data_IF_695770435435
#
_entry.id   IF_695770435435
#
_cell.length_a   1.000
_cell.length_b   1.000
_cell.length_c   1.000
_cell.angle_alpha   90.00
_cell.angle_beta   90.00
_cell.angle_gamma   90.00
#
_symmetry.space_group_name_H-M   'P 1'
#
loop_
_entity.id
_entity.type
_entity.pdbx_description
1 polymer ?
#
# COMPACT_ATOMS: atom_id res chain seq x y z
N UNK A 1 14.24 32.18 2.20
CA UNK A 1 13.11 30.36 2.24
C UNK A 1 12.83 30.63 1.05
N UNK A 2 13.55 30.17 -0.11
CA UNK A 2 12.41 29.76 -1.32
C UNK A 2 11.40 28.52 -1.57
N UNK A 3 10.55 29.55 -2.12
CA UNK A 3 9.35 28.33 -2.35
C UNK A 3 9.61 27.36 -3.33
N UNK A 4 10.55 27.10 -4.45
CA UNK A 4 11.25 26.15 -4.88
C UNK A 4 12.01 24.94 -4.11
N UNK A 5 12.10 25.02 -2.79
CA UNK A 5 12.72 23.99 -2.00
C UNK A 5 11.59 23.05 -1.66
N UNK A 6 10.05 23.48 -1.37
CA UNK A 6 8.84 22.91 -1.08
C UNK A 6 8.38 22.48 -3.10
N UNK A 7 8.77 22.94 -4.01
CA UNK A 7 8.37 21.87 -5.13
C UNK A 7 8.99 20.42 -5.81
N UNK A 8 8.70 19.45 -5.97
CA UNK A 8 9.07 18.65 -6.80
C UNK A 8 10.08 18.72 -7.89
N UNK A 9 11.13 18.25 -7.54
CA UNK A 9 11.58 18.33 -9.34
C UNK A 9 11.09 17.39 -10.25
N UNK A 10 11.78 17.52 -11.72
CA UNK A 10 11.42 16.62 -12.85
C UNK A 10 11.21 14.83 -12.30
N UNK A 11 12.27 14.72 -11.87
CA UNK A 11 12.32 13.36 -11.00
C UNK A 11 11.85 13.11 -9.90
N UNK A 12 11.01 13.94 -9.04
CA UNK A 12 9.98 13.36 -7.97
C UNK A 12 8.83 13.65 -8.71
N UNK A 13 8.45 13.92 -9.69
CA UNK A 13 7.41 14.23 -10.30
C UNK A 13 6.80 12.75 -11.02
N UNK A 14 8.23 12.43 -11.51
CA UNK A 14 7.96 10.37 -12.18
C UNK A 14 8.17 9.99 -11.22
N UNK A 15 8.84 9.95 -9.85
CA UNK A 15 8.70 8.81 -8.57
C UNK A 15 7.30 8.85 -8.39
N UNK A 16 6.68 10.06 -8.25
CA UNK A 16 5.28 10.26 -7.49
C UNK A 16 4.12 9.63 -8.52
N UNK A 17 4.40 9.92 -10.22
CA UNK A 17 3.74 9.13 -10.96
C UNK A 17 3.70 7.71 -11.03
N UNK A 18 5.08 7.27 -11.00
CA UNK A 18 5.50 6.11 -10.29
C UNK A 18 4.73 5.07 -9.48
N UNK A 19 4.19 6.13 -8.41
CA UNK A 19 3.85 5.61 -6.90
C UNK A 19 2.71 4.98 -7.04
N UNK A 20 1.89 6.08 -8.02
CA UNK A 20 0.35 6.16 -8.19
C UNK A 20 -0.11 5.13 -8.97
N UNK A 21 0.66 4.90 -10.56
CA UNK A 21 0.64 3.30 -11.46
C UNK A 21 0.91 2.35 -10.16
N UNK A 22 1.75 2.55 -9.36
CA UNK A 22 2.35 1.42 -8.75
C UNK A 22 1.08 0.70 -7.53
N UNK A 23 0.23 1.72 -7.31
CA UNK A 23 -0.73 1.69 -6.26
C UNK A 23 -2.23 0.85 -7.43
N UNK A 24 -2.41 1.90 -8.58
CA UNK A 24 -3.38 1.49 -9.45
C UNK A 24 -3.09 -0.28 -9.82
N UNK A 25 -2.00 -0.29 -10.36
CA UNK A 25 -1.24 -1.88 -10.23
C UNK A 25 -1.79 -2.72 -9.22
N UNK A 26 -1.64 -2.38 -8.37
CA UNK A 26 -1.94 -3.24 -6.77
C UNK A 26 -3.79 -3.41 -6.83
N UNK A 27 -4.30 -2.35 -7.16
CA UNK A 27 -5.96 -2.17 -7.38
C UNK A 27 -5.88 -2.87 -8.58
N UNK A 28 -5.18 -3.05 -9.95
CA UNK A 28 -5.89 -3.86 -10.85
C UNK A 28 -5.73 -5.62 -10.62
N UNK A 29 -4.19 -5.71 -9.76
CA UNK A 29 -4.24 -7.13 -9.49
C UNK A 29 -5.12 -7.63 -8.45
N UNK A 30 -5.63 -6.86 -7.19
CA UNK A 30 -6.11 -7.49 -6.72
C UNK A 30 -7.70 -7.78 -7.04
N UNK A 31 -7.80 -6.75 -7.79
CA UNK A 31 -9.64 -6.92 -8.77
C UNK A 31 -9.56 -8.23 -9.57
N UNK A 32 -8.60 -8.65 -10.42
CA UNK A 32 -8.57 -9.57 -10.88
C UNK A 32 -8.64 -10.51 -10.41
N UNK A 33 -7.89 -10.74 -9.11
CA UNK A 33 -7.65 -11.80 -7.72
C UNK A 33 -9.01 -12.30 -7.24
N UNK A 34 -9.74 -11.00 -6.93
CA UNK A 34 -10.89 -11.71 -5.94
C UNK A 34 -12.05 -11.60 -6.89
N UNK A 35 -12.30 -11.75 -8.37
CA UNK A 35 -13.50 -12.34 -8.85
C UNK A 35 -14.77 -11.35 -8.94
N UNK A 36 -15.84 -11.70 -9.67
CA UNK A 36 -16.97 -10.79 -9.93
C UNK A 36 -17.64 -10.05 -8.57
N UNK A 37 -17.96 -10.49 -7.75
CA UNK A 37 -18.80 -10.28 -6.44
C UNK A 37 -17.83 -9.69 -5.29
N UNK A 38 -16.61 -8.91 -6.17
CA UNK A 38 -15.89 -8.58 -5.19
C UNK A 38 -15.79 -6.64 -4.68
N UNK A 39 -15.67 -6.46 -3.46
CA UNK A 39 -15.65 -5.17 -3.42
C UNK A 39 -14.68 -4.06 -3.78
N UNK A 40 -14.81 -3.56 -4.67
CA UNK A 40 -13.65 -2.63 -5.39
C UNK A 40 -12.51 -1.97 -4.39
N UNK A 41 -13.60 -1.18 -3.02
CA UNK A 41 -12.97 -0.75 -2.38
C UNK A 41 -11.82 -1.08 -1.43
N UNK A 42 -11.62 -2.91 -1.58
CA UNK A 42 -10.43 -3.33 -1.16
C UNK A 42 -9.88 -3.89 -1.94
N UNK A 43 -9.62 -3.66 -3.45
CA UNK A 43 -9.02 -4.23 -4.63
C UNK A 43 -7.46 -3.71 -4.55
N UNK A 44 -6.61 -2.37 -3.64
CA UNK A 44 -5.97 -2.19 -3.78
C UNK A 44 -4.79 -2.69 -2.54
N UNK A 45 -5.88 -3.30 -1.44
CA UNK A 45 -5.12 -3.80 -0.16
C UNK A 45 -4.92 -5.27 -0.35
N UNK A 46 -5.95 -5.89 -1.19
CA UNK A 46 -5.80 -7.04 -1.66
C UNK A 46 -4.40 -7.51 -3.27
N UNK A 47 -4.27 -7.05 -3.79
CA UNK A 47 -3.16 -7.16 -4.73
C UNK A 47 -1.87 -6.34 -4.43
N UNK A 48 -2.15 -5.29 -3.24
CA UNK A 48 -0.80 -4.99 -2.69
C UNK A 48 -0.22 -6.33 -1.66
N UNK A 49 -1.40 -6.74 -1.08
CA UNK A 49 -0.99 -8.08 -0.24
C UNK A 49 -0.33 -9.30 -0.88
N UNK A 50 -1.18 -9.33 -2.32
CA UNK A 50 -0.52 -10.68 -2.85
C UNK A 50 0.82 -10.53 -3.68
N UNK A 51 0.84 -9.34 -4.18
CA UNK A 51 2.43 -8.78 -4.67
C UNK A 51 3.59 -9.03 -3.66
N UNK A 52 3.10 -8.31 -2.51
CA UNK A 52 4.46 -8.05 -1.52
C UNK A 52 4.42 -9.84 -0.50
N UNK A 53 3.13 -10.12 -0.93
CA UNK A 53 3.04 -11.92 0.11
C UNK A 53 3.83 -12.75 -1.04
N UNK A 54 4.14 -12.96 -2.50
CA UNK A 54 4.44 -13.48 -3.21
C UNK A 54 6.36 -13.00 -3.57
N UNK A 55 6.14 -11.93 -3.51
CA UNK A 55 7.34 -11.36 -3.59
C UNK A 55 8.68 -11.79 -2.29
N UNK A 56 7.47 -11.69 -0.82
CA UNK A 56 8.25 -12.23 0.10
C UNK A 56 8.21 -13.63 0.50
N UNK A 57 7.35 -14.77 0.06
CA UNK A 57 7.45 -15.89 0.18
C UNK A 57 8.92 -16.89 -1.21
N UNK A 58 8.42 -15.96 -2.67
CA UNK A 58 9.55 -15.82 -3.63
C UNK A 58 10.74 -15.90 -3.27
N UNK A 59 10.84 -14.05 -2.42
CA UNK A 59 12.32 -14.10 -1.77
C UNK A 59 13.16 -14.99 -0.99
N UNK A 60 12.51 -15.46 -0.37
CA UNK A 60 12.71 -15.95 1.06
C UNK A 60 13.15 -17.60 0.58
N UNK A 61 12.14 -18.35 -0.58
CA UNK A 61 12.67 -19.38 -0.95
C UNK A 61 13.41 -19.57 -1.74
N UNK A 62 13.70 -18.67 -2.41
CA UNK A 62 14.44 -19.12 -3.65
C UNK A 62 15.39 -18.00 -4.02
N UNK A 63 16.04 -17.76 -4.95
CA UNK A 63 17.77 -16.90 -4.81
C UNK A 63 17.32 -16.17 -6.31
N UNK A 64 16.05 -16.27 -6.76
CA UNK A 64 15.33 -15.26 -8.07
C UNK A 64 15.76 -13.43 -8.11
N UNK A 65 16.29 -13.30 -8.51
CA UNK A 65 15.90 -11.70 -8.47
C UNK A 65 14.90 -10.89 -8.86
N UNK A 66 14.76 -9.97 -7.54
CA UNK A 66 13.37 -9.36 -7.29
C UNK A 66 12.97 -7.99 -8.95
N UNK A 67 13.63 -8.30 -9.49
CA UNK A 67 13.76 -7.52 -11.05
C UNK A 67 13.02 -8.55 -11.94
N UNK A 68 12.96 -9.80 -11.67
CA UNK A 68 11.90 -10.55 -12.33
C UNK A 68 10.79 -10.50 -12.31
N UNK A 69 10.79 -10.73 -10.38
CA UNK A 69 8.99 -10.61 -9.97
C UNK A 69 8.61 -9.06 -9.93
N UNK A 70 9.43 -7.85 -10.39
CA UNK A 70 8.84 -6.38 -10.32
C UNK A 70 8.30 -6.69 -12.31
N UNK A 71 9.42 -7.09 -12.73
CA UNK A 71 8.82 -7.71 -14.35
C UNK A 71 7.07 -8.33 -14.71
N UNK A 72 7.15 -9.26 -13.59
CA UNK A 72 6.34 -9.89 -13.71
C UNK A 72 5.04 -9.00 -13.09
N UNK A 73 4.98 -8.26 -11.90
CA UNK A 73 4.40 -7.54 -11.08
C UNK A 73 3.50 -6.63 -12.36
N UNK A 74 4.76 -5.66 -13.10
CA UNK A 74 4.30 -4.71 -14.40
C UNK A 74 3.63 -5.52 -15.65
N UNK A 75 4.25 -6.52 -15.75
CA UNK A 75 3.12 -7.07 -16.83
C UNK A 75 1.77 -7.68 -16.16
N UNK A 76 1.62 -8.26 -15.20
CA UNK A 76 0.05 -8.69 -15.03
C UNK A 76 -0.33 -7.37 -14.54
N UNK A 77 -0.34 -5.60 -14.52
CA UNK A 77 -0.95 -5.07 -14.48
C UNK A 77 -1.89 -5.12 -15.78
N UNK A 78 -1.29 -4.56 -16.97
CA UNK A 78 -2.26 -4.44 -18.01
C UNK A 78 -3.06 -5.87 -18.32
N UNK A 79 -2.60 -6.78 -17.94
CA UNK A 79 -3.38 -8.15 -18.05
C UNK A 79 -4.54 -8.06 -17.32
N UNK A 80 -4.65 -7.97 -15.99
CA UNK A 80 -5.45 -7.71 -14.51
C UNK A 80 -6.24 -6.72 -15.41
N UNK A 81 -5.58 -5.32 -15.45
CA UNK A 81 -6.94 -4.50 -16.42
C UNK A 81 -7.49 -5.22 -17.65
N UNK A 82 -7.10 -5.63 -18.30
CA UNK A 82 -7.81 -6.34 -19.38
C UNK A 82 -8.90 -7.26 -18.82
N UNK A 83 -8.76 -8.05 -17.58
CA UNK A 83 -9.73 -9.08 -16.94
C UNK A 83 -10.55 -8.18 -16.35
N UNK A 84 -10.75 -7.47 -15.78
CA UNK A 84 -11.12 -6.60 -14.72
C UNK A 84 -12.07 -5.95 -16.23
N UNK A 85 -11.80 -5.59 -17.00
CA UNK A 85 -12.83 -4.66 -17.83
C UNK A 85 -13.50 -6.02 -19.08
N UNK A 86 -13.00 -6.70 -19.42
CA UNK A 86 -14.17 -7.79 -19.71
C UNK A 86 -14.69 -8.34 -18.79
N UNK A 87 -14.74 -8.36 -17.60
CA UNK A 87 -15.45 -9.20 -16.30
C UNK A 87 -16.03 -7.82 -15.64
N UNK A 88 -15.83 -6.79 -15.80
CA UNK A 88 -16.51 -6.17 -15.19
C UNK A 88 -17.69 -4.85 -15.67
N UNK A 89 -18.44 -5.33 -16.22
CA UNK A 89 -19.43 -4.09 -17.10
C UNK A 89 -19.71 -2.77 -16.38
N UNK A 90 -19.52 -1.83 -16.45
CA UNK A 90 -19.51 -0.55 -15.42
C UNK A 90 -20.54 -0.52 -14.89
N UNK A 91 -20.59 -1.09 -13.62
CA UNK A 91 -22.02 -0.85 -12.81
C UNK A 91 -22.06 0.74 -12.37
N UNK A 92 -22.95 0.93 -11.57
CA UNK A 92 -23.17 2.06 -11.06
C UNK A 92 -22.31 2.17 -9.90
N UNK A 93 -21.97 1.78 -8.80
CA UNK A 93 -21.31 1.44 -8.06
C UNK A 93 -19.97 1.95 -8.15
N UNK A 94 -18.84 0.95 -9.00
CA UNK A 94 -17.92 1.65 -9.20
C UNK A 94 -17.25 2.64 -10.00
N UNK A 95 -18.40 3.00 -10.30
CA UNK A 95 -18.33 4.79 -11.06
C UNK A 95 -18.87 6.03 -9.78
N UNK A 96 -18.98 5.39 -8.61
CA UNK A 96 -19.47 6.16 -8.04
C UNK A 96 -18.07 6.29 -7.06
N UNK A 97 -17.37 4.94 -6.77
CA UNK A 97 -16.07 4.99 -5.81
C UNK A 97 -15.29 5.49 -6.64
N UNK A 98 -14.68 5.28 -7.72
CA UNK A 98 -13.83 6.06 -8.41
C UNK A 98 -13.68 7.73 -8.45
N UNK A 99 -14.82 8.18 -8.68
CA UNK A 99 -15.48 9.46 -8.53
C UNK A 99 -15.19 10.29 -7.23
N UNK A 100 -14.98 9.39 -6.03
CA UNK A 100 -15.29 9.49 -4.76
C UNK A 100 -13.64 9.84 -4.51
N UNK A 101 -12.96 8.80 -4.86
CA UNK A 101 -11.43 8.72 -4.68
C UNK A 101 -10.66 9.88 -5.55
N UNK A 102 -11.32 10.01 -6.62
CA UNK A 102 -10.72 11.11 -7.52
C UNK A 102 -10.72 12.61 -6.99
N UNK A 103 -11.97 12.60 -6.49
CA UNK A 103 -12.17 13.79 -5.20
C UNK A 103 -11.18 13.90 -4.10
N UNK A 104 -11.07 12.80 -3.61
CA UNK A 104 -10.20 12.60 -2.69
C UNK A 104 -8.78 13.20 -2.84
N UNK A 105 -8.30 12.70 -3.70
CA UNK A 105 -6.65 12.89 -4.39
C UNK A 105 -6.54 14.35 -5.29
N UNK A 106 -7.78 15.03 -5.63
CA UNK A 106 -7.91 16.34 -6.04
C UNK A 106 -7.65 17.49 -4.83
N UNK A 107 -8.35 17.08 -3.64
CA UNK A 107 -8.41 18.01 -2.58
C UNK A 107 -7.02 17.58 -1.80
N UNK A 108 -6.02 16.41 -1.96
CA UNK A 108 -5.07 16.10 -1.06
C UNK A 108 -3.90 16.59 -2.05
N UNK A 109 -4.10 16.93 -3.68
CA UNK A 109 -3.04 17.65 -4.06
C UNK A 109 -1.79 18.12 -3.11
N UNK A 110 -2.42 19.32 -2.36
CA UNK A 110 -1.55 20.16 -1.74
C UNK A 110 -0.39 19.17 -1.19
N UNK A 111 -1.14 18.14 -0.25
CA UNK A 111 0.07 17.47 0.31
C UNK A 111 0.66 16.34 -0.22
N UNK A 112 0.27 15.93 -1.48
CA UNK A 112 0.45 14.91 -2.09
C UNK A 112 2.03 15.45 -2.76
N UNK A 113 1.95 16.83 -3.47
CA UNK A 113 3.18 17.72 -3.94
C UNK A 113 3.68 18.26 -2.93
N UNK A 114 4.19 18.43 -1.24
CA UNK A 114 4.89 18.17 -0.75
C UNK A 114 5.46 17.42 0.17
N UNK A 115 4.49 16.07 -0.05
CA UNK A 115 5.35 14.61 0.49
C UNK A 115 6.18 14.40 -0.90
N UNK A 116 6.01 14.55 -2.11
CA UNK A 116 6.73 14.08 -3.34
C UNK A 116 8.43 14.69 -3.00
N UNK A 117 8.47 16.02 -2.29
CA UNK A 117 9.52 16.84 -2.35
C UNK A 117 10.36 16.28 -1.01
N UNK A 118 9.85 15.56 0.16
CA UNK A 118 10.23 15.00 1.36
C UNK A 118 11.38 14.27 1.25
N UNK A 119 12.29 14.62 1.96
CA UNK A 119 13.73 13.77 2.32
C UNK A 119 13.59 12.84 3.68
N UNK A 120 14.06 11.83 3.92
CA UNK A 120 14.26 11.45 5.12
C UNK A 120 14.88 11.96 6.15
N UNK A 121 14.19 11.81 7.38
CA UNK A 121 14.40 12.74 8.39
C UNK A 121 14.53 12.37 9.72
N UNK A 122 13.56 10.93 9.90
CA UNK A 122 13.72 10.34 11.49
C UNK A 122 14.69 9.30 12.02
N UNK A 123 14.96 9.58 13.14
CA UNK A 123 15.92 8.18 13.38
C UNK A 123 15.63 6.83 12.75
N UNK A 124 14.74 6.18 12.85
CA UNK A 124 14.08 4.89 12.48
C UNK A 124 14.04 4.77 10.64
N UNK A 125 14.03 5.89 10.66
CA UNK A 125 14.42 6.02 8.55
C UNK A 125 15.63 5.05 8.49
N UNK A 126 16.73 6.29 9.11
CA UNK A 126 18.14 5.98 8.97
C UNK A 126 18.82 4.68 9.77
N UNK A 127 17.88 4.09 10.77
CA UNK A 127 18.26 2.86 11.48
C UNK A 127 17.92 1.64 10.82
N UNK A 128 16.99 1.74 9.94
CA UNK A 128 16.78 0.27 9.48
C UNK A 128 15.55 0.72 8.03
N UNK A 129 14.29 1.69 8.34
CA UNK A 129 13.08 1.57 7.32
C UNK A 129 13.85 1.87 5.47
N UNK A 130 14.81 3.30 5.74
CA UNK A 130 15.95 3.39 4.46
C UNK A 130 16.93 2.45 3.72
N UNK A 131 17.56 2.10 5.20
CA UNK A 131 18.36 0.86 4.55
C UNK A 131 17.89 0.27 4.18
N UNK A 132 16.82 -0.86 4.86
CA UNK A 132 15.92 -2.33 4.28
C UNK A 132 15.52 -1.75 2.31
N UNK A 133 15.32 -0.50 2.31
CA UNK A 133 14.72 -0.62 1.31
C UNK A 133 15.82 -0.04 0.28
N UNK A 134 16.96 0.27 0.38
CA UNK A 134 18.04 0.28 -0.42
C UNK A 134 18.62 -0.92 -0.67
N UNK A 135 18.89 -1.59 0.42
CA UNK A 135 19.41 -2.74 0.62
C UNK A 135 18.91 -3.64 -1.02
N UNK A 136 17.38 -4.12 -0.60
CA UNK A 136 16.85 -4.41 -1.64
C UNK A 136 17.04 -3.84 -3.21
N UNK A 137 16.75 -2.78 -3.63
CA UNK A 137 17.04 -2.13 -4.68
C UNK A 137 18.64 -2.53 -4.87
N UNK A 138 19.26 -2.30 -4.25
CA UNK A 138 20.73 -2.52 -4.39
C UNK A 138 21.39 -4.29 -4.67
N UNK A 139 20.71 -5.00 -4.28
CA UNK A 139 20.83 -6.50 -4.46
C UNK A 139 20.05 -7.21 -4.50
N UNK A 140 18.73 -6.72 -5.14
CA UNK A 140 17.55 -7.62 -5.70
C UNK A 140 16.91 -8.42 -4.96
N UNK A 141 17.20 -8.34 -3.12
CA UNK A 141 17.24 -9.97 -2.55
C UNK A 141 17.62 -9.23 -1.02
N UNK A 142 16.59 -10.16 -0.09
CA UNK A 142 16.62 -9.79 1.18
C UNK A 142 18.02 -10.17 1.95
N UNK A 143 18.16 -9.70 2.85
CA UNK A 143 19.58 -9.86 3.45
C UNK A 143 19.60 -11.57 3.65
N UNK A 144 20.70 -11.96 3.14
CA UNK A 144 21.46 -13.74 3.32
C UNK A 144 22.64 -13.94 3.03
N UNK A 145 22.91 -15.35 3.20
CA UNK A 145 24.10 -15.72 2.95
C UNK A 145 24.55 -15.13 1.84
N UNK A 146 26.00 -14.68 2.04
CA UNK A 146 26.51 -14.56 0.03
C UNK A 146 26.43 -13.08 -0.19
N UNK A 147 25.93 -12.20 0.61
CA UNK A 147 25.27 -10.79 -0.27
C UNK A 147 26.44 -9.98 1.31
N UNK A 148 26.61 -9.00 0.75
CA UNK A 148 27.16 -7.63 2.17
C UNK A 148 26.08 -7.23 3.21
N UNK A 149 26.76 -7.59 4.27
CA UNK A 149 26.67 -7.15 5.77
C UNK A 149 24.95 -5.95 5.34
N UNK A 150 24.03 -5.83 5.86
CA UNK A 150 23.21 -4.65 5.79
C UNK A 150 23.44 -3.87 6.79
N UNK A 151 23.63 -2.26 6.69
CA UNK A 151 23.66 -1.43 7.29
C UNK A 151 22.88 -1.32 7.93
N UNK A 152 21.38 -2.03 8.04
CA UNK A 152 20.32 -1.67 8.71
C UNK A 152 20.27 -2.22 10.23
N UNK A 153 19.97 -1.56 11.12
CA UNK A 153 20.12 -2.50 12.55
C UNK A 153 19.16 -3.73 13.07
N UNK A 154 18.00 -3.53 11.68
CA UNK A 154 16.90 -4.45 11.73
C UNK A 154 16.61 -4.88 10.25
N UNK A 155 17.89 -6.14 9.79
CA UNK A 155 17.87 -6.10 8.58
C UNK A 155 16.51 -7.07 8.24
N UNK A 156 16.12 -7.95 9.32
CA UNK A 156 14.75 -9.18 9.18
C UNK A 156 13.37 -8.17 9.64
N UNK A 157 13.71 -6.84 9.45
CA UNK A 157 12.18 -6.45 9.64
C UNK A 157 10.98 -6.76 8.16
N UNK A 158 9.73 -7.01 8.76
CA UNK A 158 8.94 -7.37 7.77
C UNK A 158 9.46 -5.66 6.67
N UNK A 159 9.37 -6.42 5.18
CA UNK A 159 9.45 -5.52 4.25
C UNK A 159 8.28 -5.43 2.90
N UNK A 160 6.85 -5.24 3.70
CA UNK A 160 6.30 -5.11 3.05
C UNK A 160 5.69 -3.68 2.29
N UNK A 161 5.94 -2.17 3.01
CA UNK A 161 6.76 -1.28 2.72
C UNK A 161 7.74 -0.77 1.90
N UNK A 162 8.85 -1.43 2.22
CA UNK A 162 10.06 -1.50 1.44
C UNK A 162 10.05 -2.04 -0.01
N UNK A 163 9.16 -3.00 -0.02
CA UNK A 163 8.71 -3.68 -1.60
C UNK A 163 8.03 -2.59 -2.44
N UNK A 164 7.07 -1.95 -2.12
CA UNK A 164 6.27 -0.92 -2.47
C UNK A 164 7.43 0.27 -3.08
N UNK A 165 8.42 0.86 -2.12
CA UNK A 165 9.66 1.51 -2.98
C UNK A 165 10.27 0.74 -4.03
N UNK A 166 10.72 -0.63 -3.69
CA UNK A 166 11.29 -1.39 -4.56
C UNK A 166 10.51 -1.42 -6.00
N UNK A 167 9.00 -1.46 -6.09
CA UNK A 167 8.55 -1.15 -7.02
C UNK A 167 8.14 -0.28 -7.81
N UNK A 168 8.41 1.16 -7.32
CA UNK A 168 8.41 2.34 -7.70
C UNK A 168 10.33 2.70 -8.41
N UNK A 169 11.05 2.13 -7.31
CA UNK A 169 12.39 2.41 -7.87
C UNK A 169 13.10 1.68 -8.96
N UNK A 170 12.48 0.60 -9.40
CA UNK A 170 13.09 -0.53 -10.42
C UNK A 170 12.92 0.40 -11.71
N UNK A 171 11.23 0.62 -12.12
CA UNK A 171 11.04 1.33 -13.78
C UNK A 171 11.75 2.85 -13.68
N UNK A 172 11.79 3.85 -12.57
CA UNK A 172 12.98 4.84 -12.80
C UNK A 172 14.14 4.46 -12.88
N UNK A 173 14.96 3.19 -12.67
CA UNK A 173 16.23 3.15 -12.87
C UNK A 173 17.26 4.15 -11.52
N UNK A 174 16.70 4.61 -10.36
CA UNK A 174 17.22 5.33 -9.74
C UNK A 174 16.33 4.69 -8.11
N UNK A 175 17.31 5.12 -6.93
CA UNK A 175 16.42 4.79 -6.15
C UNK A 175 15.33 5.83 -5.03
N UNK A 176 14.51 5.83 -4.78
CA UNK A 176 13.22 6.64 -4.56
C UNK A 176 13.35 6.32 -3.50
N UNK A 177 13.86 7.36 -2.43
CA UNK A 177 13.83 7.52 -1.35
C UNK A 177 12.25 7.43 -0.59
N UNK A 178 11.58 8.68 -0.70
CA UNK A 178 10.27 9.01 -0.26
C UNK A 178 9.45 8.00 -0.52
N UNK A 179 9.55 6.89 -1.42
CA UNK A 179 8.46 5.62 -2.01
C UNK A 179 7.41 5.37 -0.47
N UNK A 180 8.35 4.62 -0.01
CA UNK A 180 7.42 4.83 1.41
C UNK A 180 6.60 5.93 2.28
N UNK A 181 7.17 6.91 2.64
CA UNK A 181 6.59 7.61 2.56
C UNK A 181 5.14 8.45 1.78
N UNK A 182 5.94 8.51 0.54
CA UNK A 182 4.45 8.88 -0.14
C UNK A 182 3.25 7.80 -0.69
N UNK A 183 3.67 6.22 -0.18
CA UNK A 183 2.70 5.01 0.22
C UNK A 183 2.15 5.39 1.27
N UNK A 184 2.34 5.30 2.21
CA UNK A 184 1.61 5.66 3.50
C UNK A 184 0.99 6.84 3.21
N UNK A 185 0.61 8.08 2.73
CA UNK A 185 -0.10 8.86 2.32
C UNK A 185 -1.15 7.91 0.97
N UNK A 186 -0.70 7.86 0.38
CA UNK A 186 -1.69 6.74 -0.69
C UNK A 186 -2.71 6.17 -0.12
N UNK A 187 -1.92 5.32 0.78
CA UNK A 187 -3.27 4.07 1.43
C UNK A 187 -4.37 4.88 2.60
N UNK A 188 -3.48 5.96 2.88
CA UNK A 188 -4.42 7.16 3.81
C UNK A 188 -5.45 7.42 3.14
N UNK A 189 -5.41 8.06 1.62
CA UNK A 189 -6.12 8.57 1.15
C UNK A 189 -7.17 7.30 0.64
N UNK A 190 -6.72 6.14 0.06
CA UNK A 190 -7.53 5.24 -0.18
C UNK A 190 -8.55 4.60 0.54
N UNK A 191 -7.81 5.12 2.46
CA UNK A 191 -8.87 4.56 3.26
C UNK A 191 -10.14 5.71 3.29
N UNK A 192 -10.04 6.63 2.79
CA UNK A 192 -11.10 7.71 2.50
C UNK A 192 -12.72 7.33 2.27
N UNK A 193 -12.78 6.54 0.88
CA UNK A 193 -14.04 5.89 0.65
C UNK A 193 -14.41 4.73 1.01
N UNK A 194 -13.00 4.46 2.06
CA UNK A 194 -13.83 3.10 2.68
C UNK A 194 -14.57 3.01 4.22
N UNK A 195 -13.89 4.60 4.91
CA UNK A 195 -14.06 5.10 5.36
C UNK A 195 -15.96 5.66 5.56
N UNK A 196 -16.20 6.50 4.43
CA UNK A 196 -17.11 7.23 3.69
C UNK A 196 -18.22 6.09 3.73
N UNK A 197 -17.92 4.78 2.73
CA UNK A 197 -18.94 3.92 2.86
C UNK A 197 -19.28 3.43 4.07
N UNK A 198 -18.48 3.45 5.13
CA UNK A 198 -18.72 2.68 6.63
C UNK A 198 -19.70 3.46 7.05
N UNK A 199 -19.49 4.66 7.20
CA UNK A 199 -20.35 5.79 8.10
C UNK A 199 -21.47 6.24 7.08
N UNK A 200 -21.64 5.78 5.71
CA UNK A 200 -22.90 6.11 5.20
C UNK A 200 -23.72 4.77 5.55
N UNK A 201 -23.42 3.63 5.63
CA UNK A 201 -23.83 2.45 5.64
C UNK A 201 -24.19 2.13 7.29
N UNK A 202 -23.98 2.97 8.52
CA UNK A 202 -24.21 3.05 9.31
C UNK A 202 -25.39 4.10 9.91
N UNK A 203 -25.54 5.35 8.88
CA UNK A 203 -26.52 5.91 8.58
C UNK A 203 -28.02 5.86 7.86
N UNK A 204 -27.19 4.59 7.02
CA UNK A 204 -28.59 4.67 5.95
C UNK A 204 -28.65 5.49 4.82
N UNK A 205 -27.63 6.40 4.76
CA UNK A 205 -27.37 7.11 3.25
C UNK A 205 -27.51 6.42 2.23
N UNK A 206 -28.50 6.74 1.60
CA UNK A 206 -28.22 5.87 0.30
C UNK A 206 -26.83 6.40 -0.40
N UNK A 207 -26.24 5.06 -1.74
CA UNK A 207 -24.71 5.34 -1.81
C UNK A 207 -24.98 6.79 -3.41
N UNK A 208 -26.23 6.91 -3.61
CA UNK A 208 -26.17 8.36 -4.51
C UNK A 208 -26.28 9.49 -4.05
N UNK A 209 -26.13 9.89 -2.68
CA UNK A 209 -25.94 10.77 -1.84
C UNK A 209 -24.62 10.97 -1.51
N UNK A 210 -23.64 9.23 -2.01
CA UNK A 210 -22.35 9.56 -1.04
C UNK A 210 -21.39 10.51 -2.33
N UNK A 211 -21.28 11.38 -3.32
CA UNK A 211 -20.79 11.47 -4.34
C UNK A 211 -19.81 13.05 -4.03
N UNK A 212 -20.90 13.88 -3.27
CA UNK A 212 -20.40 15.56 -3.19
C UNK A 212 -19.06 15.40 -3.07
N UNK A 213 -18.32 16.81 -3.27
CA UNK A 213 -17.24 16.70 -2.56
C UNK A 213 -17.03 17.33 -1.46
N UNK A 214 -18.10 17.56 -0.69
CA UNK A 214 -18.53 17.76 0.76
C UNK A 214 -17.85 16.31 1.70
N UNK A 215 -18.57 15.09 0.97
CA UNK A 215 -18.41 13.92 1.26
C UNK A 215 -16.55 13.35 1.42
N UNK A 216 -16.12 14.00 0.22
CA UNK A 216 -14.90 13.49 -0.23
C UNK A 216 -13.91 13.99 1.03
N UNK A 217 -14.26 15.41 1.12
CA UNK A 217 -13.61 16.33 2.30
C UNK A 217 -13.98 15.66 4.05
N UNK A 218 -15.47 15.00 3.88
CA UNK A 218 -15.38 14.44 5.48
C UNK A 218 -14.67 13.39 5.16
N UNK A 219 -14.50 12.10 4.29
CA UNK A 219 -13.93 11.21 4.41
C UNK A 219 -12.39 11.40 4.51
N UNK A 220 -11.80 12.64 3.89
CA UNK A 220 -10.17 13.11 4.00
C UNK A 220 -10.10 13.17 5.46
N UNK A 221 -11.30 13.84 6.25
CA UNK A 221 -11.02 14.38 7.72
C UNK A 221 -11.10 13.39 8.44
N UNK A 222 -11.64 12.34 8.15
CA UNK A 222 -12.03 11.34 8.75
C UNK A 222 -10.85 10.31 8.97
N UNK A 223 -10.30 10.18 7.96
CA UNK A 223 -8.75 9.61 7.54
C UNK A 223 -7.30 10.32 8.43
N UNK A 224 -7.85 11.38 8.60
CA UNK A 224 -6.57 12.16 8.64
C UNK A 224 -6.74 12.84 10.35
N UNK A 225 -7.31 14.28 9.84
CA UNK A 225 -7.58 15.25 11.23
C UNK A 225 -8.13 14.79 12.51
N UNK A 226 -9.48 14.01 12.43
CA UNK A 226 -10.03 12.86 13.31
C UNK A 226 -9.58 11.83 13.25
N UNK A 227 -9.16 11.17 12.93
CA UNK A 227 -7.88 9.64 13.12
C UNK A 227 -7.02 9.94 14.30
N UNK A 228 -7.22 8.56 15.05
CA UNK A 228 -6.41 8.73 16.10
C UNK A 228 -4.67 8.34 15.60
N UNK A 229 -5.18 7.54 14.49
CA UNK A 229 -3.88 7.17 13.59
C UNK A 229 -3.24 7.74 13.16
N UNK A 230 -3.69 9.66 12.39
CA UNK A 230 -3.01 10.12 12.08
C UNK A 230 -1.57 11.17 12.75
N UNK A 231 -0.44 10.50 12.96
CA UNK A 231 0.38 11.03 13.33
C UNK A 231 1.26 11.64 12.69
N UNK A 232 1.41 13.13 12.29
CA UNK A 232 2.36 13.49 11.22
C UNK A 232 3.26 13.28 11.00
N UNK A 233 4.20 13.31 12.18
CA UNK A 233 5.48 12.60 12.13
C UNK A 233 5.54 11.28 12.22
N UNK A 234 5.01 9.99 11.35
CA UNK A 234 4.83 8.78 11.42
C UNK A 234 4.08 9.07 9.93
N UNK A 235 3.32 9.68 9.74
CA UNK A 235 2.45 9.10 8.44
C UNK A 235 3.27 9.85 7.00
N UNK A 236 4.52 10.86 7.54
CA UNK A 236 4.92 11.51 6.50
C UNK A 236 6.54 11.06 5.90
N UNK A 237 6.73 9.91 6.85
CA UNK A 237 8.29 8.85 7.18
C UNK A 237 7.63 7.72 6.37
N UNK A 238 8.81 6.83 6.37
CA UNK A 238 9.06 5.45 5.87
C UNK A 238 8.50 4.52 7.02
N UNK A 239 7.89 5.15 7.76
CA UNK A 239 7.54 3.77 9.06
C UNK A 239 6.62 2.79 8.94
N UNK A 240 6.54 1.61 9.22
CA UNK A 240 5.24 0.53 9.25
C UNK A 240 4.04 1.30 9.57
N UNK A 241 4.09 1.66 10.89
CA UNK A 241 2.65 2.12 11.62
C UNK A 241 1.27 2.62 10.91
N UNK A 242 1.62 3.25 9.67
CA UNK A 242 0.72 4.09 9.00
C UNK A 242 0.06 2.88 8.26
N UNK A 243 0.74 2.05 7.67
CA UNK A 243 0.32 1.29 6.64
C UNK A 243 -0.50 0.14 7.34
N UNK A 244 0.35 -0.31 8.52
CA UNK A 244 -0.51 -1.71 9.56
C UNK A 244 -1.95 -1.00 9.92
N UNK A 245 -1.97 0.41 10.54
CA UNK A 245 -3.12 1.26 10.69
C UNK A 245 -4.08 0.87 10.08
N UNK A 246 -3.69 1.67 8.72
CA UNK A 246 -4.97 1.41 7.68
C UNK A 246 -4.94 0.48 7.32
N UNK A 247 -4.26 -1.12 7.21
CA UNK A 247 -5.06 -2.41 7.12
C UNK A 247 -5.45 -3.22 8.35
N UNK A 248 -5.17 -2.29 9.26
CA UNK A 248 -6.56 -2.87 10.30
C UNK A 248 -7.70 -2.18 10.25
N UNK A 249 -8.24 -0.76 10.11
CA UNK A 249 -9.00 -0.59 9.77
C UNK A 249 -10.15 -0.71 8.88
N UNK A 250 -8.72 -1.41 7.30
CA UNK A 250 -9.75 -2.16 6.02
C UNK A 250 -9.81 -3.56 6.65
N UNK A 251 -9.35 -4.09 7.36
CA UNK A 251 -9.56 -5.69 7.65
C UNK A 251 -10.65 -5.60 9.03
N UNK A 252 -10.75 -4.49 9.81
CA UNK A 252 -11.92 -4.46 10.53
C UNK A 252 -13.41 -4.10 9.62
N UNK A 253 -13.19 -3.46 8.51
CA UNK A 253 -14.38 -3.18 8.07
C UNK A 253 -14.83 -4.45 7.06
N UNK A 254 -14.02 -5.01 6.14
CA UNK A 254 -13.76 -6.10 5.58
C UNK A 254 -14.27 -7.38 6.61
N UNK A 255 -14.28 -7.62 7.92
CA UNK A 255 -14.82 -8.46 8.48
C UNK A 255 -16.01 -8.25 9.09
N UNK A 256 -16.10 -6.89 8.83
CA UNK A 256 -18.05 -6.60 9.44
C UNK A 256 -18.78 -6.74 8.29
N UNK A 257 -18.17 -6.22 6.76
CA UNK A 257 -18.82 -6.78 5.49
C UNK A 257 -19.61 -8.39 5.30
N UNK A 258 -18.57 -9.23 6.11
CA UNK A 258 -18.54 -10.96 6.24
C UNK A 258 -19.51 -11.28 6.36
N UNK A 259 -19.62 -10.38 7.85
CA UNK A 259 -20.88 -11.44 9.09
C UNK A 259 -22.61 -10.39 8.36
N UNK A 260 -22.30 -9.13 8.04
CA UNK A 260 -23.83 -8.55 7.27
C UNK A 260 -23.82 -9.53 6.42
N UNK A 261 -22.65 -10.17 4.89
CA UNK A 261 -23.03 -10.90 3.97
C UNK A 261 -23.75 -12.25 4.62
N UNK A 262 -23.24 -13.14 5.51
CA UNK A 262 -23.56 -13.94 6.38
C UNK A 262 -24.99 -13.97 7.01
N UNK A 263 -25.24 -12.71 7.53
CA UNK A 263 -26.46 -12.68 8.01
C UNK A 263 -27.37 -12.41 7.20
N UNK A 264 -27.26 -11.34 5.92
CA UNK A 264 -27.91 -11.49 4.84
C UNK A 264 -28.48 -12.61 4.00
N UNK A 265 -27.76 -13.48 3.82
CA UNK A 265 -27.54 -14.50 2.87
C UNK A 265 -27.45 -14.02 1.42
N UNK A 266 -26.29 -13.40 1.13
CA UNK A 266 -26.19 -12.58 -0.17
C UNK A 266 -25.12 -13.62 -1.12
N UNK A 267 -24.45 -14.35 -0.58
CA UNK A 267 -23.65 -15.07 -0.73
C UNK A 267 -22.71 -14.76 -1.37
N UNK A 268 -22.15 -13.26 -1.15
CA UNK A 268 -20.43 -12.87 -1.58
C UNK A 268 -19.53 -12.86 -0.27
N UNK A 269 -19.30 -13.47 0.55
CA UNK A 269 -18.95 -13.79 2.18
C UNK A 269 -17.79 -14.45 1.56
N UNK A 270 -17.85 -15.45 0.38
CA UNK A 270 -16.59 -16.24 0.60
C UNK A 270 -15.45 -15.36 -0.55
N UNK A 271 -16.28 -14.39 -1.59
CA UNK A 271 -15.03 -13.09 -2.11
C UNK A 271 -14.32 -12.46 -1.15
N UNK A 272 -15.43 -11.61 -0.49
CA UNK A 272 -14.72 -10.49 1.02
C UNK A 272 -14.19 -11.88 1.79
N UNK A 273 -14.05 -13.13 1.82
CA UNK A 273 -13.17 -13.79 2.81
C UNK A 273 -11.84 -14.19 2.12
N UNK A 274 -11.65 -13.84 0.81
CA UNK A 274 -10.94 -14.13 0.18
C UNK A 274 -9.76 -12.31 0.07
N UNK A 275 -10.39 -11.48 -0.13
CA UNK A 275 -10.07 -10.22 0.25
C UNK A 275 -9.39 -10.04 1.41
N UNK A 276 -9.91 -10.44 2.33
CA UNK A 276 -9.68 -10.46 3.85
C UNK A 276 -8.41 -11.29 3.75
N UNK A 277 -8.19 -12.53 3.64
CA UNK A 277 -6.64 -13.41 3.57
C UNK A 277 -5.74 -12.57 2.40
N UNK A 278 -5.98 -11.67 1.41
CA UNK A 278 -5.21 -11.31 1.28
C UNK A 278 -4.70 -9.89 1.12
N UNK A 279 -5.40 -9.08 2.02
CA UNK A 279 -4.96 -8.14 2.34
C UNK A 279 -4.62 -8.47 4.16
N UNK A 280 -4.83 -9.28 4.67
CA UNK A 280 -4.03 -9.93 5.85
C UNK A 280 -2.19 -10.34 5.83
N UNK A 281 -2.61 -10.64 4.28
CA UNK A 281 -0.71 -11.30 3.82
C UNK A 281 -0.20 -9.60 4.06
N UNK A 282 -0.38 -8.85 3.27
CA UNK A 282 0.48 -7.55 3.41
C UNK A 282 0.12 -7.17 4.77
N UNK A 283 -0.65 -7.45 5.68
CA UNK A 283 -0.81 -7.13 7.07
C UNK A 283 0.56 -7.31 7.89
N UNK A 284 0.65 -8.62 7.95
CA UNK A 284 1.71 -9.46 8.23
C UNK A 284 2.93 -9.36 7.48
N UNK A 285 2.86 -8.68 6.17
CA UNK A 285 4.46 -8.55 5.55
C UNK A 285 4.61 -6.72 6.52
N UNK A 286 3.77 -6.25 6.79
CA UNK A 286 4.07 -5.28 7.17
C UNK A 286 4.51 -4.92 9.03
N UNK A 287 3.61 -5.88 9.42
CA UNK A 287 3.57 -6.05 11.57
C UNK A 287 4.63 -7.17 11.44
N UNK A 288 5.07 -8.39 10.96
CA UNK A 288 5.79 -9.65 11.36
C UNK A 288 7.23 -9.42 10.72
N UNK A 289 8.14 -9.72 11.79
CA UNK A 289 9.57 -10.08 11.28
C UNK A 289 9.30 -11.33 10.10
N UNK A 290 9.94 -10.97 9.00
CA UNK A 290 10.45 -11.80 8.43
C UNK A 290 11.54 -12.81 8.99
N UNK A 291 11.44 -13.87 8.59
CA UNK A 291 12.25 -15.01 9.18
C UNK A 291 12.91 -15.20 8.25
N UNK A 292 13.63 -14.07 7.86
CA UNK A 292 15.34 -14.53 7.23
C UNK A 292 16.08 -14.97 8.19
N UNK A 293 16.95 -15.97 7.81
CA UNK A 293 17.66 -16.71 7.83
C UNK A 293 18.92 -16.03 8.97
N UNK A 294 18.83 -15.31 10.28
CA UNK A 294 19.74 -15.08 10.50
C UNK A 294 20.78 -16.05 11.18
N UNK A 295 21.37 -16.59 10.63
CA UNK A 295 22.36 -18.34 10.98
C UNK A 295 23.60 -17.92 10.33
N UNK A 296 24.55 -17.21 10.79
CA UNK A 296 25.60 -17.01 11.05
C UNK A 296 26.07 -15.78 11.63
N UNK A 297 26.20 -15.64 12.72
CA UNK A 297 26.88 -14.38 13.45
C UNK A 297 26.32 -13.74 14.56
N UNK A 298 25.19 -14.27 15.34
CA UNK A 298 24.80 -13.55 16.36
C UNK A 298 24.77 -14.43 18.10
N UNK A 299 25.87 -15.55 17.22
CA UNK A 299 26.28 -15.98 18.39
C UNK A 299 28.09 -15.29 19.05
N UNK A 300 27.90 -14.43 20.05
CA UNK A 300 29.31 -14.07 20.72
C UNK A 300 30.03 -12.35 20.62
N UNK A 301 29.38 -11.70 20.11
CA UNK A 301 30.00 -10.32 21.09
C UNK A 301 29.25 -9.28 21.74
N UNK A 302 29.08 -9.88 23.34
CA UNK A 302 28.65 -9.31 23.68
C UNK A 302 29.65 -10.21 25.27
N UNK A 303 31.10 -9.89 25.06
CA UNK A 303 32.35 -9.98 25.77
C UNK A 303 33.26 -8.46 25.75
#
# INVERSE_FOLDING_TARGET
MELAQYLPSAAQAIHMALAIMTMAGFAAVGGALSGSRRDPLFDVFTGFGAVTGSMTVLGVLTDIPFSWMAIGFWLCVPISALVIWRRDRPMATQKLHFGLLARTFALALPVLVTVSAMQASQWDEFSQWLFNSLFIYKFEAFPQNGLPDSPSVFPAYPHGNQLFAYLISYPSGTFVEMGVAFGNVLLLLILAPVYVAMVGAGSGTPASQMKGWFVAAVGLLGVTVLSTTFVQKLVFTAYADTATAVLMGALGVLVWRILNDLAEGSGNSLTLAWQFALACALFMCCAIRTLASVNSSCACRLC
#
